data_IF_753923606135
#
_entry.id   IF_753923606135
#
_cell.length_a   1.000
_cell.length_b   1.000
_cell.length_c   1.000
_cell.angle_alpha   90.00
_cell.angle_beta   90.00
_cell.angle_gamma   90.00
#
_symmetry.space_group_name_H-M   'P 1'
#
loop_
_entity.id
_entity.type
_entity.pdbx_description
1 polymer ?
#
# COMPACT_ATOMS: atom_id res chain seq x y z
N UNK A 1 19.43 39.87 16.24
CA UNK A 1 17.67 40.29 16.79
C UNK A 1 16.81 39.89 15.64
N UNK A 2 16.49 38.63 15.33
CA UNK A 2 15.36 38.27 14.14
C UNK A 2 14.06 38.43 14.77
N UNK A 3 13.68 39.05 13.99
CA UNK A 3 11.68 39.61 14.69
C UNK A 3 11.09 38.40 14.33
N UNK A 4 9.94 38.00 15.23
CA UNK A 4 9.31 37.16 15.70
C UNK A 4 8.34 36.63 14.31
N UNK A 5 7.91 36.07 13.80
CA UNK A 5 7.05 35.15 13.03
C UNK A 5 6.09 35.66 13.49
N UNK A 6 5.27 36.14 13.86
CA UNK A 6 3.64 36.51 13.98
C UNK A 6 2.98 35.60 13.23
N UNK A 7 2.28 34.12 13.82
CA UNK A 7 1.64 33.35 13.51
C UNK A 7 0.16 34.20 12.97
N UNK A 8 0.23 34.53 11.11
CA UNK A 8 -1.73 34.71 11.58
C UNK A 8 -2.37 33.53 11.56
N UNK A 9 -3.58 34.71 12.30
CA UNK A 9 -4.75 33.56 13.04
C UNK A 9 -5.41 32.38 11.78
N UNK A 10 -4.93 31.64 11.68
CA UNK A 10 -5.48 30.57 10.82
C UNK A 10 -7.16 30.38 10.59
N UNK A 11 -7.53 31.14 9.95
CA UNK A 11 -9.00 31.21 10.00
C UNK A 11 -9.81 29.93 9.05
N UNK A 12 -10.56 29.32 9.30
CA UNK A 12 -11.05 28.31 9.06
C UNK A 12 -10.12 26.67 8.85
N UNK A 13 -10.52 25.71 9.92
CA UNK A 13 -10.05 24.69 10.12
C UNK A 13 -10.37 23.84 8.71
N UNK A 14 -9.33 24.01 8.11
CA UNK A 14 -9.36 22.90 6.73
C UNK A 14 -8.67 21.47 8.00
N UNK A 15 -9.57 20.81 7.18
CA UNK A 15 -9.50 19.48 7.97
C UNK A 15 -8.13 18.62 7.56
N UNK A 16 -7.43 18.60 7.81
CA UNK A 16 -6.32 18.03 7.20
C UNK A 16 -6.50 16.60 7.43
N UNK A 17 -6.60 16.03 6.20
CA UNK A 17 -6.64 14.23 5.84
C UNK A 17 -5.32 13.88 6.30
N UNK A 18 -5.11 13.16 7.18
CA UNK A 18 -4.14 12.09 7.08
C UNK A 18 -4.01 10.72 6.99
N UNK A 19 -4.71 10.17 5.48
CA UNK A 19 -4.74 8.75 5.60
C UNK A 19 -3.49 7.91 6.01
N UNK A 20 -3.96 6.93 7.01
CA UNK A 20 -2.87 5.62 7.29
C UNK A 20 -3.67 4.46 6.27
N UNK A 21 -2.66 3.58 5.50
CA UNK A 21 -2.83 2.47 5.00
C UNK A 21 -2.53 1.48 4.71
N UNK A 22 -2.89 0.70 5.54
CA UNK A 22 -2.20 -0.50 6.01
C UNK A 22 -2.74 -1.39 4.81
N UNK A 23 -1.89 -2.28 4.02
CA UNK A 23 -2.32 -3.37 2.46
C UNK A 23 -1.65 -4.87 3.74
N UNK A 24 -2.17 -6.04 3.98
CA UNK A 24 -1.72 -7.14 4.49
C UNK A 24 -1.86 -7.92 3.02
N UNK A 25 -0.70 -8.39 2.65
CA UNK A 25 -1.12 -9.28 1.66
C UNK A 25 0.06 -10.49 1.19
N UNK A 26 0.30 -11.32 0.51
CA UNK A 26 1.13 -12.71 0.75
C UNK A 26 2.60 -12.37 -0.09
N UNK A 27 3.40 -12.68 0.75
CA UNK A 27 4.92 -12.89 0.29
C UNK A 27 4.89 -12.73 -1.55
N UNK A 28 5.59 -12.14 -1.86
CA UNK A 28 6.50 -12.75 -3.48
C UNK A 28 5.69 -11.94 -4.48
N UNK A 29 5.47 -10.25 -4.24
CA UNK A 29 5.61 -9.01 -5.35
C UNK A 29 7.28 -8.81 -5.24
N UNK A 30 7.83 -7.95 -6.64
CA UNK A 30 9.04 -7.83 -6.65
C UNK A 30 8.93 -6.29 -5.99
N UNK A 31 10.23 -5.61 -5.43
CA UNK A 31 10.21 -4.40 -5.09
C UNK A 31 9.39 -3.30 -6.21
N UNK A 32 9.58 -3.43 -7.26
CA UNK A 32 8.74 -2.75 -8.53
C UNK A 32 7.41 -2.58 -8.14
N UNK A 33 6.97 -4.23 -8.57
CA UNK A 33 5.53 -4.51 -7.85
C UNK A 33 5.28 -3.44 -6.80
N UNK A 34 5.84 -3.61 -5.34
CA UNK A 34 5.95 -3.33 -4.03
C UNK A 34 5.42 -1.63 -4.34
N UNK A 35 6.71 -1.03 -5.16
CA UNK A 35 6.68 0.31 -5.46
C UNK A 35 5.44 0.94 -6.67
N UNK A 36 5.33 0.33 -7.41
CA UNK A 36 3.64 0.41 -8.32
C UNK A 36 2.72 0.60 -7.09
N UNK A 37 2.24 -0.51 -6.62
CA UNK A 37 1.15 -0.58 -5.43
C UNK A 37 1.34 0.73 -4.71
N UNK A 38 2.00 1.27 -3.85
CA UNK A 38 2.32 2.45 -3.17
C UNK A 38 2.11 3.34 -3.67
N UNK A 39 2.90 3.54 -5.01
CA UNK A 39 2.59 5.08 -5.67
C UNK A 39 0.79 5.37 -6.18
N UNK A 40 0.13 3.79 -6.57
CA UNK A 40 -1.04 3.99 -6.99
C UNK A 40 -2.17 4.14 -5.85
N UNK A 41 -1.75 3.25 -4.90
CA UNK A 41 -3.25 3.53 -3.26
C UNK A 41 -2.74 5.05 -2.94
N UNK A 42 -1.74 5.70 -3.19
CA UNK A 42 -1.57 7.37 -2.52
C UNK A 42 -2.25 7.87 -3.89
N UNK A 43 -2.01 7.68 -4.99
CA UNK A 43 -2.37 8.62 -6.17
C UNK A 43 -3.87 8.60 -5.76
N UNK A 44 -4.77 7.41 -6.23
CA UNK A 44 -6.40 7.02 -5.61
C UNK A 44 -6.74 7.78 -4.62
N UNK A 45 -6.04 7.62 -3.21
CA UNK A 45 -6.32 8.41 -1.74
C UNK A 45 -6.42 9.66 -2.38
N UNK A 46 -5.62 10.44 -2.81
CA UNK A 46 -5.89 11.65 -3.33
C UNK A 46 -6.36 12.00 -4.04
N UNK A 47 -6.84 11.61 -4.58
CA UNK A 47 -7.49 11.38 -5.89
C UNK A 47 -9.26 11.50 -5.43
N UNK A 48 -9.22 10.80 -4.56
CA UNK A 48 -10.61 10.36 -3.75
C UNK A 48 -10.95 11.15 -2.48
N UNK A 49 -10.73 11.34 -1.73
CA UNK A 49 -10.37 12.03 -0.51
C UNK A 49 -9.72 13.74 -0.56
N UNK A 50 -8.81 13.85 -1.10
CA UNK A 50 -8.18 15.20 -1.36
C UNK A 50 -7.20 15.28 -0.40
N UNK A 51 -6.48 14.70 0.19
CA UNK A 51 -5.66 14.66 0.89
C UNK A 51 -4.25 14.90 0.27
N UNK A 52 -3.45 15.59 1.05
CA UNK A 52 -2.26 16.03 0.26
C UNK A 52 -1.47 14.56 0.16
N UNK A 53 -0.68 14.67 -0.78
CA UNK A 53 0.65 13.64 -1.05
C UNK A 53 1.32 13.07 0.03
N UNK A 54 2.08 14.67 0.53
CA UNK A 54 2.57 14.21 1.66
C UNK A 54 2.24 13.88 3.03
N UNK A 55 0.88 13.45 3.23
CA UNK A 55 -0.18 13.05 4.21
C UNK A 55 -0.64 11.51 4.15
N UNK A 56 -0.47 11.25 3.27
CA UNK A 56 -0.52 9.42 3.01
C UNK A 56 0.70 8.85 3.06
N UNK A 57 0.61 7.61 3.98
CA UNK A 57 1.01 6.92 4.69
C UNK A 57 0.76 5.54 3.95
N UNK A 58 1.41 4.98 3.59
CA UNK A 58 1.13 3.28 3.09
C UNK A 58 2.26 2.03 3.72
N UNK A 59 1.66 1.26 4.38
CA UNK A 59 2.33 -0.09 4.72
C UNK A 59 2.19 -1.33 4.57
N UNK A 60 3.00 -2.04 3.37
CA UNK A 60 2.99 -3.43 3.28
C UNK A 60 3.30 -4.25 3.95
N UNK A 61 2.78 -5.23 4.81
CA UNK A 61 2.71 -6.07 5.43
C UNK A 61 2.57 -7.69 4.74
N UNK A 62 4.12 -8.41 4.64
CA UNK A 62 3.61 -9.58 3.54
C UNK A 62 3.49 -10.59 4.88
N UNK A 63 2.71 -12.03 4.34
CA UNK A 63 2.40 -12.90 4.99
C UNK A 63 2.81 -13.93 4.17
N UNK A 64 3.26 -15.36 4.89
CA UNK A 64 2.84 -16.63 4.60
C UNK A 64 1.94 -16.79 4.24
N UNK A 65 1.64 -17.34 3.16
CA UNK A 65 0.29 -17.99 1.99
C UNK A 65 -0.56 -18.51 3.94
N UNK A 66 -0.08 -19.48 4.10
CA UNK A 66 -0.78 -20.15 5.34
C UNK A 66 -1.64 -19.50 6.27
N UNK A 67 -0.93 -17.93 6.30
CA UNK A 67 -1.61 -16.82 7.43
C UNK A 67 -2.71 -15.82 6.93
N UNK A 68 -3.12 -15.97 5.48
CA UNK A 68 -4.10 -15.64 4.70
C UNK A 68 -5.14 -16.47 4.41
N UNK A 69 -6.45 -16.17 5.03
CA UNK A 69 -7.32 -17.01 4.88
C UNK A 69 -8.91 -16.09 4.64
N UNK A 70 -9.52 -17.02 3.46
CA UNK A 70 -10.56 -16.11 2.74
C UNK A 70 -11.90 -17.30 2.61
N UNK A 71 -12.88 -16.87 3.75
CA UNK A 71 -13.96 -18.07 4.09
C UNK A 71 -13.64 -18.88 4.88
N UNK A 72 -12.76 -18.96 5.96
CA UNK A 72 -12.86 -20.10 6.65
C UNK A 72 -11.27 -20.79 6.06
N UNK A 73 -11.11 -20.88 5.12
CA UNK A 73 -9.91 -21.55 4.07
C UNK A 73 -8.72 -20.83 4.17
N UNK A 74 -7.49 -21.06 4.76
CA UNK A 74 -6.42 -20.78 4.64
C UNK A 74 -5.81 -20.77 3.36
N UNK A 75 -4.91 -20.01 2.97
CA UNK A 75 -4.31 -20.02 1.37
C UNK A 75 -4.81 -19.70 0.26
N UNK A 76 -6.17 -19.59 0.67
CA UNK A 76 -6.89 -18.97 -0.39
C UNK A 76 -6.74 -17.64 -1.35
N UNK A 77 -5.51 -16.65 -0.92
CA UNK A 77 -5.43 -15.59 -1.17
C UNK A 77 -5.26 -15.09 -3.07
N UNK A 78 -5.30 -13.86 -3.04
CA UNK A 78 -5.59 -13.84 -4.92
C UNK A 78 -4.17 -13.87 -5.54
N UNK A 79 -3.07 -13.42 -4.63
CA UNK A 79 -1.93 -13.76 -4.66
C UNK A 79 -1.00 -14.81 -4.51
N UNK A 80 -2.00 -15.97 -4.00
CA UNK A 80 -1.00 -17.81 -4.29
C UNK A 80 -1.69 -18.03 -5.45
N UNK A 81 -2.76 -17.50 -5.83
CA UNK A 81 -3.06 -18.30 -7.33
C UNK A 81 -1.62 -17.54 -8.20
N UNK A 82 -1.49 -15.78 -8.35
CA UNK A 82 -0.42 -15.81 -8.86
C UNK A 82 1.10 -16.56 -8.79
N UNK A 83 1.01 -16.74 -7.39
CA UNK A 83 2.37 -16.98 -7.25
C UNK A 83 2.71 -18.84 -7.96
N UNK A 84 1.94 -19.16 -8.00
CA UNK A 84 1.54 -20.93 -7.99
C UNK A 84 1.34 -21.04 -9.52
N UNK A 85 1.00 -20.01 -10.44
CA UNK A 85 1.50 -19.26 -11.73
C UNK A 85 2.53 -19.23 -12.22
N UNK A 86 3.65 -18.67 -11.10
CA UNK A 86 4.77 -18.28 -11.65
C UNK A 86 5.74 -19.28 -10.81
N UNK A 87 5.69 -20.02 -10.30
CA UNK A 87 6.04 -21.54 -9.90
C UNK A 87 6.28 -22.53 -11.05
N UNK A 88 4.65 -22.34 -11.84
CA UNK A 88 4.47 -23.61 -12.72
C UNK A 88 4.99 -23.05 -14.29
N UNK A 89 5.14 -21.85 -14.32
CA UNK A 89 6.34 -21.22 -15.77
C UNK A 89 7.82 -21.19 -15.70
N UNK A 90 8.03 -21.29 -14.11
CA UNK A 90 9.75 -21.43 -13.48
C UNK A 90 10.08 -22.68 -14.25
N UNK A 91 8.70 -23.94 -13.40
CA UNK A 91 9.60 -25.37 -13.98
C UNK A 91 9.49 -25.66 -15.23
N UNK A 92 8.87 -24.77 -16.37
CA UNK A 92 8.65 -25.01 -17.65
C UNK A 92 9.66 -24.78 -18.62
N UNK A 93 10.74 -24.00 -17.52
CA UNK A 93 11.95 -23.44 -18.92
C UNK A 93 12.96 -25.02 -19.37
N UNK A 94 12.98 -25.45 -20.61
CA UNK A 94 13.94 -26.05 -20.55
C UNK A 94 16.01 -25.71 -20.27
N UNK A 95 16.55 -26.59 -20.21
CA UNK A 95 18.33 -26.69 -19.54
C UNK A 95 18.92 -26.06 -21.01
#
# INVERSE_FOLDING_TARGET
>A
MKQPIEAEPHTVEEKYVMPFIQCDLEVGLSDDEKTALIRRMTEITHQTIGSAYAHINVILREHPTANLGEGGEPARALVSKRNEKLAADANRRPL
#
